data_IF_817738745734
#
_entry.id   IF_817738745734
#
_cell.length_a   1.000
_cell.length_b   1.000
_cell.length_c   1.000
_cell.angle_alpha   90.00
_cell.angle_beta   90.00
_cell.angle_gamma   90.00
#
_symmetry.space_group_name_H-M   'P 1'
#
loop_
_entity.id
_entity.type
_entity.pdbx_description
1 polymer ?
#
# COMPACT_ATOMS: atom_id res chain seq x y z
N UNK A 1 -19.87 27.37 -51.16
CA UNK A 1 -20.12 27.70 -50.16
C UNK A 1 -19.28 27.11 -49.12
N UNK A 2 -18.29 28.45 -48.63
CA UNK A 2 -17.07 28.36 -47.34
C UNK A 2 -16.15 27.08 -47.32
N UNK A 3 -15.61 26.82 -47.71
CA UNK A 3 -14.77 26.48 -46.78
C UNK A 3 -14.29 26.77 -45.67
N UNK A 4 -14.79 26.39 -44.39
CA UNK A 4 -14.61 26.83 -43.04
C UNK A 4 -12.55 26.39 -43.08
N UNK A 5 -11.82 27.34 -43.18
CA UNK A 5 -10.41 27.18 -42.30
C UNK A 5 -10.51 26.67 -40.62
N UNK A 6 -10.55 25.47 -40.35
CA UNK A 6 -10.28 25.46 -38.95
C UNK A 6 -9.03 25.16 -38.63
N UNK A 7 -7.96 25.21 -39.30
CA UNK A 7 -6.62 25.54 -38.95
C UNK A 7 -6.02 26.79 -38.26
N UNK A 8 -6.42 27.46 -37.46
CA UNK A 8 -5.65 28.81 -36.80
C UNK A 8 -6.14 29.03 -35.29
N UNK A 9 -6.49 27.74 -34.31
CA UNK A 9 -6.11 28.60 -32.91
C UNK A 9 -5.89 27.13 -31.96
N UNK A 10 -4.85 26.78 -31.48
CA UNK A 10 -4.61 25.63 -30.58
C UNK A 10 -5.39 26.04 -28.95
N UNK A 11 -6.42 26.23 -29.33
CA UNK A 11 -7.80 26.58 -27.62
C UNK A 11 -7.87 25.74 -27.17
N UNK A 12 -8.27 26.00 -26.06
CA UNK A 12 -8.79 24.93 -25.21
C UNK A 12 -10.36 24.44 -25.83
N UNK A 13 -11.14 25.57 -26.42
CA UNK A 13 -12.37 25.15 -27.06
C UNK A 13 -12.24 24.43 -28.46
N UNK A 14 -11.13 24.42 -29.30
CA UNK A 14 -11.23 23.95 -30.43
C UNK A 14 -10.45 22.24 -30.18
N UNK A 15 -9.76 22.09 -28.94
CA UNK A 15 -9.94 20.48 -28.30
C UNK A 15 -10.92 19.98 -27.76
N UNK A 16 -11.91 20.68 -27.38
CA UNK A 16 -13.35 20.22 -26.80
C UNK A 16 -14.16 20.13 -28.31
N UNK A 17 -14.46 20.73 -29.06
CA UNK A 17 -14.86 20.83 -30.01
C UNK A 17 -14.53 19.32 -30.84
N UNK A 18 -13.08 19.32 -31.10
CA UNK A 18 -12.24 17.95 -31.76
C UNK A 18 -12.90 16.97 -30.94
N UNK A 19 -12.58 16.79 -29.49
CA UNK A 19 -13.44 15.59 -28.63
C UNK A 19 -14.93 15.50 -29.00
N UNK A 20 -15.70 16.36 -28.71
CA UNK A 20 -17.13 15.82 -29.02
C UNK A 20 -17.45 15.63 -30.89
N UNK A 21 -16.65 15.67 -31.29
CA UNK A 21 -17.05 15.41 -32.86
C UNK A 21 -16.77 14.22 -33.20
N UNK A 22 -15.33 14.03 -32.67
CA UNK A 22 -14.79 12.75 -33.09
C UNK A 22 -15.00 11.17 -31.88
N UNK A 23 -15.73 11.61 -30.65
CA UNK A 23 -15.09 10.93 -29.00
C UNK A 23 -15.82 9.74 -29.68
N UNK A 24 -16.61 9.27 -30.39
CA UNK A 24 -17.32 8.03 -30.61
C UNK A 24 -16.35 7.06 -32.14
N UNK A 25 -15.38 8.18 -32.89
CA UNK A 25 -14.84 7.22 -33.65
C UNK A 25 -13.40 7.23 -33.38
N UNK A 26 -12.97 8.01 -32.18
CA UNK A 26 -11.54 7.62 -31.93
C UNK A 26 -10.94 6.47 -32.05
N UNK A 27 -10.14 5.48 -32.48
CA UNK A 27 -9.76 4.46 -32.22
C UNK A 27 -8.39 4.26 -30.73
N UNK A 28 -7.95 5.99 -30.66
CA UNK A 28 -6.67 6.09 -29.69
C UNK A 28 -7.01 7.63 -29.51
N UNK A 29 -5.97 7.85 -28.46
CA UNK A 29 -6.14 9.27 -27.87
C UNK A 29 -4.85 9.68 -28.57
N UNK A 30 -5.16 10.76 -29.18
CA UNK A 30 -4.37 12.40 -29.98
C UNK A 30 -3.72 12.81 -29.04
N UNK A 31 -2.22 13.17 -29.01
CA UNK A 31 -1.34 13.24 -28.12
C UNK A 31 -2.20 15.05 -27.75
N UNK A 32 -2.21 15.90 -28.61
CA UNK A 32 -2.89 16.91 -28.43
C UNK A 32 -3.69 17.42 -27.63
N UNK A 33 -5.16 16.44 -27.44
CA UNK A 33 -6.01 16.33 -26.40
C UNK A 33 -5.20 15.70 -25.04
N UNK A 34 -4.49 14.80 -25.20
CA UNK A 34 -4.11 14.32 -23.76
C UNK A 34 -3.09 15.73 -23.00
N UNK A 35 -2.73 16.65 -23.20
CA UNK A 35 -2.35 17.71 -22.63
C UNK A 35 -3.49 18.40 -21.34
N UNK A 36 -4.54 18.15 -21.62
CA UNK A 36 -5.55 18.78 -20.82
C UNK A 36 -6.50 17.75 -19.95
N UNK A 37 -6.07 17.57 -18.60
CA UNK A 37 -6.73 16.36 -17.67
C UNK A 37 -7.92 16.44 -17.96
N UNK A 38 -8.66 16.85 -18.18
CA UNK A 38 -10.08 17.14 -18.34
C UNK A 38 -10.83 16.29 -19.31
N UNK A 39 -9.96 16.66 -20.81
CA UNK A 39 -10.25 16.34 -21.79
C UNK A 39 -9.61 14.62 -22.35
N UNK A 40 -8.42 14.48 -21.36
CA UNK A 40 -8.07 13.20 -21.18
C UNK A 40 -8.73 12.11 -20.33
N UNK A 41 -9.32 12.52 -18.97
CA UNK A 41 -10.73 12.01 -18.67
C UNK A 41 -11.79 12.18 -19.51
N UNK A 42 -12.26 12.69 -20.06
CA UNK A 42 -13.73 12.27 -21.18
C UNK A 42 -13.38 11.47 -22.06
N UNK A 43 -12.03 11.31 -22.38
CA UNK A 43 -12.06 10.91 -23.96
C UNK A 43 -11.86 9.11 -22.98
N UNK A 44 -11.19 8.73 -22.33
CA UNK A 44 -11.07 7.86 -21.40
C UNK A 44 -12.33 7.23 -21.02
N UNK A 45 -13.64 7.78 -20.74
CA UNK A 45 -15.02 7.44 -20.71
C UNK A 45 -15.26 7.02 -22.19
N UNK A 46 -15.27 7.74 -22.87
CA UNK A 46 -15.59 7.91 -24.00
C UNK A 46 -15.56 6.24 -24.48
N UNK A 47 -13.88 5.87 -24.63
CA UNK A 47 -13.23 4.82 -24.92
C UNK A 47 -13.99 3.80 -24.26
N UNK A 48 -14.36 3.82 -23.26
CA UNK A 48 -14.68 2.85 -21.72
C UNK A 48 -16.28 2.44 -22.72
N UNK A 49 -17.12 3.87 -22.75
CA UNK A 49 -18.39 3.26 -23.89
C UNK A 49 -18.43 2.60 -25.29
N UNK A 50 -16.98 2.92 -25.61
CA UNK A 50 -17.29 2.23 -27.36
C UNK A 50 -16.62 1.00 -26.89
N UNK A 51 -15.99 0.32 -25.85
CA UNK A 51 -15.42 -0.97 -25.72
C UNK A 51 -16.90 -2.04 -26.19
N UNK A 52 -16.17 -3.03 -26.51
CA UNK A 52 -16.99 -4.41 -27.11
C UNK A 52 -16.87 -5.11 -26.05
N UNK A 53 -17.95 -6.21 -25.51
CA UNK A 53 -17.64 -6.53 -24.40
C UNK A 53 -16.67 -7.57 -23.68
N UNK A 54 -15.90 -8.30 -24.91
CA UNK A 54 -14.81 -8.85 -25.18
C UNK A 54 -13.54 -7.67 -24.44
N UNK A 55 -13.19 -6.81 -25.08
CA UNK A 55 -12.13 -5.77 -24.25
C UNK A 55 -12.80 -5.21 -23.11
N UNK A 56 -14.00 -4.85 -22.53
CA UNK A 56 -14.30 -4.83 -21.33
C UNK A 56 -13.83 -5.75 -20.36
N UNK A 57 -14.78 -6.99 -21.18
CA UNK A 57 -13.69 -8.38 -19.88
C UNK A 57 -12.07 -8.30 -19.92
N UNK A 58 -11.95 -8.03 -20.81
CA UNK A 58 -10.00 -7.77 -20.65
C UNK A 58 -9.53 -7.14 -19.58
N UNK A 59 -10.21 -5.55 -19.94
CA UNK A 59 -9.80 -4.78 -19.44
C UNK A 59 -10.06 -4.74 -17.22
N UNK A 60 -11.27 -5.49 -17.14
CA UNK A 60 -11.91 -5.61 -16.11
C UNK A 60 -11.17 -6.83 -15.20
N UNK A 61 -10.37 -7.51 -15.85
CA UNK A 61 -9.90 -8.68 -15.43
C UNK A 61 -8.58 -8.27 -15.05
N UNK A 62 -8.24 -7.70 -15.94
CA UNK A 62 -6.72 -6.86 -15.65
C UNK A 62 -6.76 -5.69 -14.24
N UNK A 63 -7.60 -5.22 -14.09
CA UNK A 63 -7.96 -4.27 -12.73
C UNK A 63 -8.58 -5.10 -11.83
N UNK A 64 -8.60 -6.25 -11.88
CA UNK A 64 -9.14 -7.19 -10.54
C UNK A 64 -7.39 -7.59 -10.14
N UNK A 65 -6.95 -8.29 -11.59
CA UNK A 65 -5.49 -8.67 -10.98
C UNK A 65 -4.33 -7.45 -10.40
N UNK A 66 -4.49 -6.16 -10.71
CA UNK A 66 -3.88 -5.23 -10.43
C UNK A 66 -4.01 -4.49 -9.03
N UNK A 67 -5.31 -4.95 -8.96
CA UNK A 67 -5.87 -4.59 -7.61
C UNK A 67 -5.67 -5.32 -6.11
N UNK A 68 -5.51 -6.76 -6.86
CA UNK A 68 -4.78 -7.49 -5.93
C UNK A 68 -3.24 -8.05 -5.43
N UNK A 69 -3.14 -7.46 -6.55
CA UNK A 69 -1.24 -7.10 -6.74
C UNK A 69 -0.85 -6.21 -5.31
N UNK A 70 -1.90 -4.76 -5.87
CA UNK A 70 -1.74 -4.04 -4.56
C UNK A 70 -1.90 -4.42 -2.96
N UNK A 71 -3.05 -5.24 -3.34
CA UNK A 71 -3.64 -5.53 -1.99
C UNK A 71 -2.66 -6.35 -1.46
N UNK A 72 -1.80 -7.18 -2.07
CA UNK A 72 -0.63 -8.11 -1.53
C UNK A 72 0.30 -7.18 -0.78
N UNK A 73 0.92 -6.62 -1.77
CA UNK A 73 2.17 -5.76 -1.47
C UNK A 73 1.85 -4.51 -0.29
N UNK A 74 0.66 -3.97 -0.21
CA UNK A 74 0.00 -3.56 1.08
C UNK A 74 0.21 -4.11 2.39
N UNK A 75 -0.75 -5.58 1.95
CA UNK A 75 -0.63 -6.24 3.06
C UNK A 75 1.01 -6.88 3.76
N UNK A 76 1.54 -7.47 2.64
CA UNK A 76 2.78 -7.66 3.30
C UNK A 76 3.81 -6.68 3.94
N UNK A 77 3.36 -5.29 3.55
CA UNK A 77 4.50 -3.73 4.20
C UNK A 77 3.66 -3.89 5.57
N UNK A 78 2.30 -4.26 5.88
CA UNK A 78 1.83 -4.18 6.73
C UNK A 78 2.29 -4.80 8.28
N UNK A 79 2.20 -6.08 7.22
CA UNK A 79 2.75 -7.72 8.23
C UNK A 79 4.35 -7.18 8.51
N UNK A 80 5.32 -7.18 7.44
CA UNK A 80 6.72 -6.81 7.69
C UNK A 80 7.03 -5.73 8.68
N UNK A 81 6.16 -4.13 8.68
CA UNK A 81 6.13 -3.42 9.99
C UNK A 81 5.50 -3.79 10.93
N UNK A 82 4.43 -4.74 11.34
CA UNK A 82 4.18 -5.48 12.66
C UNK A 82 5.41 -5.88 13.22
N UNK A 83 6.02 -7.02 12.40
CA UNK A 83 7.02 -7.92 12.70
C UNK A 83 8.34 -7.70 13.25
N UNK A 84 8.78 -6.55 12.51
CA UNK A 84 10.03 -5.65 12.45
C UNK A 84 9.47 -4.91 14.06
N UNK A 85 8.58 -4.36 14.22
CA UNK A 85 8.23 -3.49 15.59
C UNK A 85 8.51 -4.67 16.72
N UNK A 86 7.77 -5.71 16.61
CA UNK A 86 7.65 -6.73 18.04
C UNK A 86 9.22 -7.35 18.03
N UNK A 87 9.71 -7.38 16.79
CA UNK A 87 11.17 -8.56 16.95
C UNK A 87 12.08 -7.41 17.52
N UNK A 88 11.74 -6.01 16.77
CA UNK A 88 12.59 -4.61 17.78
C UNK A 88 12.76 -4.87 19.46
N UNK A 89 11.15 -4.53 19.94
CA UNK A 89 10.81 -4.84 21.29
C UNK A 89 11.85 -6.13 22.02
N UNK A 90 11.22 -7.14 21.43
CA UNK A 90 12.14 -8.57 22.08
C UNK A 90 13.53 -7.82 22.11
N UNK A 91 14.30 -7.92 21.40
CA UNK A 91 15.42 -7.61 21.13
C UNK A 91 15.92 -6.43 22.12
N UNK A 92 15.32 -5.17 22.18
CA UNK A 92 15.50 -4.59 23.32
C UNK A 92 15.68 -5.10 24.64
N UNK A 93 14.42 -5.42 25.09
CA UNK A 93 14.24 -6.39 26.37
C UNK A 93 15.43 -7.23 26.35
N UNK A 94 15.13 -8.36 25.61
CA UNK A 94 16.58 -9.56 25.66
C UNK A 94 18.23 -8.88 26.20
N UNK A 95 18.25 -7.39 25.29
CA UNK A 95 19.74 -6.73 25.91
C UNK A 95 19.43 -6.23 26.97
N UNK A 96 18.41 -6.07 27.47
CA UNK A 96 18.06 -5.40 28.90
C UNK A 96 18.17 -6.30 29.98
N UNK A 97 17.40 -7.49 29.93
CA UNK A 97 17.93 -8.70 30.53
C UNK A 97 18.79 -9.00 31.25
N UNK A 98 19.67 -9.35 29.60
CA UNK A 98 21.06 -9.81 29.30
C UNK A 98 22.28 -8.82 30.55
N UNK A 99 21.80 -7.38 30.32
CA UNK A 99 22.87 -6.65 31.13
C UNK A 99 22.52 -6.84 32.47
N UNK A 100 21.48 -6.86 32.85
CA UNK A 100 21.13 -7.11 34.52
C UNK A 100 21.36 -8.16 34.89
N UNK A 101 21.14 -9.30 34.34
CA UNK A 101 20.88 -11.10 34.78
C UNK A 101 22.36 -11.85 34.35
N UNK A 102 22.98 -11.57 33.26
CA UNK A 102 24.30 -11.88 32.83
C UNK A 102 23.04 -12.65 31.40
N UNK A 103 24.16 -13.52 30.82
CA UNK A 103 23.87 -14.82 30.27
C UNK A 103 22.43 -15.43 30.43
N UNK A 104 21.11 -15.57 29.40
CA UNK A 104 20.22 -16.44 30.04
C UNK A 104 19.49 -17.49 29.14
N UNK A 105 18.85 -18.16 29.52
CA UNK A 105 18.95 -19.73 29.08
C UNK A 105 17.93 -18.84 27.66
N UNK A 106 18.58 -20.30 26.24
CA UNK A 106 17.65 -20.11 24.79
C UNK A 106 15.93 -19.87 25.03
N UNK A 107 15.50 -20.97 25.99
CA UNK A 107 14.23 -20.85 26.42
C UNK A 107 13.54 -19.86 26.94
N UNK A 108 14.36 -19.16 27.78
CA UNK A 108 13.65 -17.70 27.58
C UNK A 108 13.60 -16.97 26.62
N UNK A 109 14.30 -16.51 26.01
CA UNK A 109 14.88 -15.92 24.57
C UNK A 109 13.51 -15.78 23.82
N UNK A 110 13.62 -17.22 23.35
CA UNK A 110 12.50 -17.90 22.49
C UNK A 110 10.88 -17.11 23.02
N UNK A 111 10.94 -17.47 24.22
CA UNK A 111 9.57 -17.12 25.34
C UNK A 111 10.01 -15.42 24.84
N UNK A 112 10.20 -14.71 25.15
CA UNK A 112 9.89 -13.02 25.04
C UNK A 112 10.13 -12.98 23.93
N UNK A 113 11.15 -13.50 22.04
CA UNK A 113 10.78 -13.37 20.82
C UNK A 113 9.23 -13.92 20.94
N UNK A 114 8.54 -14.51 21.46
CA UNK A 114 7.11 -14.39 21.12
C UNK A 114 5.98 -13.87 21.70
N UNK A 115 6.83 -13.25 22.58
CA UNK A 115 5.88 -12.47 23.10
C UNK A 115 4.64 -11.08 22.53
N UNK A 116 4.03 -10.59 22.67
CA UNK A 116 2.72 -9.75 22.20
C UNK A 116 3.47 -8.59 22.42
N UNK A 117 3.62 -7.07 21.13
CA UNK A 117 3.88 -6.00 21.34
C UNK A 117 3.49 -5.48 22.84
N UNK A 118 2.19 -5.80 23.23
CA UNK A 118 1.70 -5.20 24.72
C UNK A 118 2.88 -5.80 25.86
N UNK A 119 2.81 -7.00 25.75
CA UNK A 119 3.63 -7.88 26.78
C UNK A 119 5.29 -7.21 26.81
N UNK A 120 6.01 -7.14 25.89
CA UNK A 120 7.01 -6.71 25.61
C UNK A 120 7.18 -5.04 26.34
N UNK A 121 6.17 -4.37 26.00
CA UNK A 121 5.81 -3.10 26.53
C UNK A 121 5.50 -3.08 28.11
N UNK A 122 4.94 -3.78 28.50
CA UNK A 122 4.67 -4.33 29.84
C UNK A 122 6.25 -4.48 30.72
N UNK A 123 6.40 -5.57 29.98
CA UNK A 123 7.80 -6.04 30.43
C UNK A 123 9.13 -5.04 30.83
N UNK A 124 9.01 -4.00 29.77
CA UNK A 124 10.11 -3.11 29.65
C UNK A 124 9.71 -2.15 30.68
N UNK A 125 8.51 -1.51 30.66
CA UNK A 125 8.21 -1.07 31.97
C UNK A 125 8.18 -1.31 32.93
N UNK A 126 7.87 -2.72 33.99
CA UNK A 126 8.19 -3.32 35.16
C UNK A 126 9.06 -3.82 35.00
N UNK A 127 10.46 -3.56 34.06
CA UNK A 127 11.93 -4.45 33.80
C UNK A 127 12.46 -4.26 35.24
N UNK A 128 12.66 -3.15 35.37
CA UNK A 128 12.89 -2.52 36.62
C UNK A 128 12.97 -2.65 38.24
N UNK A 129 11.71 -3.26 38.27
CA UNK A 129 11.30 -4.04 39.76
C UNK A 129 11.51 -5.24 39.97
N UNK A 130 12.19 -5.77 38.39
CA UNK A 130 12.15 -7.36 38.67
C UNK A 130 13.45 -7.80 39.47
N UNK A 131 13.44 -8.35 40.51
CA UNK A 131 14.55 -8.24 41.54
C UNK A 131 15.76 -9.22 41.22
N UNK A 132 15.30 -10.74 40.69
CA UNK A 132 15.55 -11.74 40.11
C UNK A 132 14.98 -12.32 38.89
N UNK A 133 15.80 -13.43 38.15
CA UNK A 133 14.96 -14.14 37.08
C UNK A 133 14.22 -15.34 37.54
N UNK A 134 14.22 -15.71 38.94
CA UNK A 134 12.33 -16.32 38.66
C UNK A 134 11.62 -15.58 39.12
N UNK A 135 11.40 -14.40 39.65
CA UNK A 135 10.36 -13.28 39.36
C UNK A 135 10.48 -13.01 38.00
N UNK A 136 10.59 -12.87 36.96
CA UNK A 136 10.56 -12.84 35.69
C UNK A 136 10.41 -14.08 35.18
N UNK A 137 10.67 -15.20 35.35
CA UNK A 137 9.95 -16.63 34.90
C UNK A 137 8.71 -16.60 35.06
N UNK A 138 8.43 -16.27 36.69
CA UNK A 138 6.77 -16.12 36.95
C UNK A 138 6.30 -15.57 36.38
N UNK A 139 6.32 -14.19 36.21
CA UNK A 139 5.77 -13.05 35.54
C UNK A 139 5.35 -13.51 33.62
N UNK A 140 6.77 -14.76 33.14
CA UNK A 140 6.54 -14.84 31.69
C UNK A 140 5.42 -16.07 31.83
N UNK A 141 4.68 -16.82 32.87
CA UNK A 141 4.29 -18.44 32.84
C UNK A 141 2.54 -17.42 33.18
N UNK A 142 2.89 -16.26 34.21
CA UNK A 142 1.30 -15.63 34.19
C UNK A 142 1.01 -15.00 33.33
N UNK A 143 1.74 -14.56 32.09
CA UNK A 143 0.86 -13.57 30.79
C UNK A 143 -0.06 -13.82 30.23
#
# INVERSE_FOLDING_TARGET
>A
MEKIDIYAENGLSDKWIYFLKEATSLDSIPEILGEVLEIEKALNIANKINMTAEELDIVDRRGMLMQDERGRITYAKQQGEQRGEQKGRAQLVIRLIKKRFGEIPEAIISQIEDLSVVDLDNLGEGFLDFNSLEYLLSWLQER
#
